data_IF_808404522361
#
_entry.id   IF_808404522361
#
_cell.length_a   1.000
_cell.length_b   1.000
_cell.length_c   1.000
_cell.angle_alpha   90.00
_cell.angle_beta   90.00
_cell.angle_gamma   90.00
#
_symmetry.space_group_name_H-M   'P 1'
#
loop_
_entity.id
_entity.type
_entity.pdbx_description
1 polymer ?
#
# COMPACT_ATOMS: atom_id res chain seq x y z
N UNK A 1 -24.32 19.52 -88.64
CA UNK A 1 -24.15 18.07 -87.48
C UNK A 1 -25.60 18.06 -86.62
N UNK A 2 -26.17 19.67 -86.87
CA UNK A 2 -27.24 19.65 -85.83
C UNK A 2 -28.72 19.28 -86.71
N UNK A 3 -28.72 19.22 -87.81
CA UNK A 3 -29.90 18.70 -88.13
C UNK A 3 -29.60 16.77 -88.23
N UNK A 4 -28.41 16.42 -88.76
CA UNK A 4 -28.22 14.91 -88.35
C UNK A 4 -28.46 14.16 -86.97
N UNK A 5 -28.32 15.18 -86.01
CA UNK A 5 -28.94 14.97 -84.14
C UNK A 5 -30.46 15.07 -84.14
N UNK A 6 -31.27 15.82 -84.26
CA UNK A 6 -32.40 16.13 -84.82
C UNK A 6 -32.75 15.22 -85.38
N UNK A 7 -32.57 14.62 -86.67
CA UNK A 7 -33.54 13.64 -87.29
C UNK A 7 -33.12 11.96 -86.50
N UNK A 8 -31.56 11.77 -85.81
CA UNK A 8 -31.47 10.85 -85.04
C UNK A 8 -32.32 10.72 -83.70
N UNK A 9 -32.73 11.66 -83.18
CA UNK A 9 -33.86 12.18 -81.47
C UNK A 9 -34.88 11.68 -82.24
N UNK A 10 -35.60 11.65 -83.20
CA UNK A 10 -36.96 11.43 -83.62
C UNK A 10 -36.94 9.66 -84.14
N UNK A 11 -36.20 8.70 -83.81
CA UNK A 11 -36.09 7.22 -83.67
C UNK A 11 -37.02 6.98 -82.56
N UNK A 12 -38.00 6.11 -82.56
CA UNK A 12 -38.24 5.41 -81.35
C UNK A 12 -36.94 4.64 -80.16
N UNK A 13 -36.33 4.35 -81.30
CA UNK A 13 -34.77 4.00 -80.26
C UNK A 13 -34.42 4.30 -79.52
N UNK A 14 -34.30 5.59 -80.17
CA UNK A 14 -33.01 6.72 -78.83
C UNK A 14 -33.94 7.37 -78.22
N UNK A 15 -35.18 7.51 -77.68
CA UNK A 15 -36.03 7.43 -77.10
C UNK A 15 -36.12 6.30 -75.88
N UNK A 16 -35.90 5.33 -76.11
CA UNK A 16 -35.71 3.77 -75.13
C UNK A 16 -34.52 3.86 -75.01
N UNK A 17 -33.41 4.30 -75.72
CA UNK A 17 -31.57 4.44 -75.23
C UNK A 17 -31.91 5.39 -74.23
N UNK A 18 -32.13 6.44 -74.09
CA UNK A 18 -32.17 7.90 -73.24
C UNK A 18 -33.10 7.35 -72.23
N UNK A 19 -34.05 6.64 -72.00
CA UNK A 19 -34.83 6.33 -70.96
C UNK A 19 -34.07 5.05 -69.83
N UNK A 20 -33.70 3.76 -70.83
CA UNK A 20 -32.28 3.19 -70.12
C UNK A 20 -31.34 3.81 -69.74
N UNK A 21 -30.43 5.06 -70.65
CA UNK A 21 -29.44 5.58 -69.83
C UNK A 21 -29.83 6.28 -68.41
N UNK A 22 -30.84 6.84 -68.31
CA UNK A 22 -31.35 7.71 -67.42
C UNK A 22 -31.54 6.66 -66.24
N UNK A 23 -32.24 5.88 -66.18
CA UNK A 23 -32.33 4.81 -65.34
C UNK A 23 -30.72 4.03 -64.81
N UNK A 24 -30.35 3.75 -65.43
CA UNK A 24 -28.63 3.25 -65.34
C UNK A 24 -28.18 4.32 -64.51
N UNK A 25 -27.97 5.34 -64.75
CA UNK A 25 -27.02 6.88 -64.22
C UNK A 25 -27.75 6.82 -62.97
N UNK A 26 -29.33 6.52 -62.45
CA UNK A 26 -29.65 6.89 -61.54
C UNK A 26 -28.94 5.50 -60.60
N UNK A 27 -28.97 4.42 -61.02
CA UNK A 27 -28.43 3.46 -60.04
C UNK A 27 -27.35 3.51 -60.09
N UNK A 28 -26.36 3.95 -60.51
CA UNK A 28 -25.13 3.94 -60.65
C UNK A 28 -24.46 5.41 -59.28
N UNK A 29 -25.62 6.74 -59.50
CA UNK A 29 -25.46 7.19 -58.61
C UNK A 29 -25.67 7.12 -57.12
N UNK A 30 -26.96 6.51 -57.30
CA UNK A 30 -27.26 5.57 -55.68
C UNK A 30 -25.83 4.77 -55.48
N UNK A 31 -25.64 4.17 -55.98
CA UNK A 31 -24.64 2.83 -55.49
C UNK A 31 -23.20 3.30 -55.10
N UNK A 32 -22.86 4.60 -55.83
CA UNK A 32 -21.90 5.05 -55.36
C UNK A 32 -22.20 6.19 -54.85
N UNK A 33 -22.90 6.52 -54.24
CA UNK A 33 -23.52 7.23 -52.73
C UNK A 33 -23.46 6.34 -51.59
N UNK A 34 -23.91 4.95 -51.92
CA UNK A 34 -24.03 4.41 -50.81
C UNK A 34 -22.23 3.82 -50.39
N UNK A 35 -21.58 3.52 -51.27
CA UNK A 35 -20.42 3.14 -51.21
C UNK A 35 -19.89 3.75 -50.86
N UNK A 36 -19.82 5.47 -51.10
CA UNK A 36 -18.88 6.66 -50.33
C UNK A 36 -19.69 6.43 -48.98
N UNK A 37 -20.89 6.51 -48.62
CA UNK A 37 -21.40 6.16 -46.77
C UNK A 37 -20.76 4.90 -46.21
N UNK A 38 -20.65 3.84 -46.97
CA UNK A 38 -20.03 2.74 -46.27
C UNK A 38 -18.52 3.09 -46.11
N UNK A 39 -17.69 3.17 -47.05
CA UNK A 39 -16.16 3.46 -47.05
C UNK A 39 -15.93 4.67 -45.79
N UNK A 40 -17.04 5.45 -45.54
CA UNK A 40 -16.71 6.59 -44.31
C UNK A 40 -16.97 6.09 -42.81
N UNK A 41 -18.05 5.02 -42.89
CA UNK A 41 -17.93 4.57 -42.11
C UNK A 41 -16.63 3.49 -41.48
N UNK A 42 -16.57 2.59 -42.58
CA UNK A 42 -15.04 1.56 -42.34
C UNK A 42 -13.80 2.89 -41.69
N UNK A 43 -13.66 3.81 -42.31
CA UNK A 43 -12.46 4.68 -41.65
C UNK A 43 -12.62 5.22 -40.41
N UNK A 44 -14.06 5.71 -39.85
CA UNK A 44 -14.55 6.02 -38.73
C UNK A 44 -14.11 5.32 -37.66
N UNK A 45 -14.53 3.59 -37.99
CA UNK A 45 -14.41 2.65 -37.49
C UNK A 45 -13.44 1.87 -36.98
N UNK A 46 -12.19 2.14 -38.03
CA UNK A 46 -11.14 2.17 -38.00
C UNK A 46 -10.01 2.91 -36.85
N UNK A 47 -11.11 4.22 -36.95
CA UNK A 47 -9.96 4.93 -36.15
C UNK A 47 -10.24 5.31 -34.71
N UNK A 48 -11.61 4.36 -34.39
CA UNK A 48 -11.95 4.39 -33.13
C UNK A 48 -11.36 2.82 -32.43
N UNK A 49 -11.15 1.65 -33.72
CA UNK A 49 -10.34 0.53 -33.10
C UNK A 49 -8.93 1.06 -32.87
N UNK A 50 -8.34 1.71 -33.54
CA UNK A 50 -7.41 2.85 -33.42
C UNK A 50 -6.89 2.88 -31.93
N UNK A 51 -7.47 4.14 -31.51
CA UNK A 51 -7.66 4.78 -30.48
C UNK A 51 -8.06 4.08 -29.80
N UNK A 52 -8.99 3.28 -29.65
CA UNK A 52 -9.14 1.89 -28.57
C UNK A 52 -7.71 1.29 -28.27
N UNK A 53 -7.00 0.97 -29.38
CA UNK A 53 -5.78 0.16 -28.76
C UNK A 53 -4.92 0.70 -28.49
N UNK A 54 -4.61 2.23 -28.85
CA UNK A 54 -3.47 3.10 -27.73
C UNK A 54 -4.26 3.35 -26.74
N UNK A 55 -5.08 3.59 -26.32
CA UNK A 55 -5.74 3.79 -24.73
C UNK A 55 -5.35 3.00 -24.05
N UNK A 56 -5.68 1.28 -24.44
CA UNK A 56 -5.73 -0.18 -24.01
C UNK A 56 -3.66 -0.38 -24.11
N UNK A 57 -2.99 -0.14 -24.85
CA UNK A 57 -1.60 -0.03 -24.81
C UNK A 57 -0.94 0.99 -23.76
N UNK A 58 -1.57 2.02 -23.63
CA UNK A 58 -1.62 3.10 -22.88
C UNK A 58 -1.55 2.80 -21.11
N UNK A 59 -2.67 2.10 -20.68
CA UNK A 59 -3.13 1.73 -20.10
C UNK A 59 -2.68 -0.02 -19.18
N UNK A 60 -1.97 -0.31 -20.27
CA UNK A 60 -1.27 -1.26 -19.96
C UNK A 60 0.36 -1.41 -19.72
N UNK A 61 0.79 -0.17 -20.41
CA UNK A 61 2.18 0.24 -20.29
C UNK A 61 2.32 0.86 -18.88
N UNK A 62 1.03 1.92 -18.04
CA UNK A 62 0.85 2.96 -16.90
C UNK A 62 0.84 1.49 -15.70
N UNK A 63 -0.04 0.64 -15.75
CA UNK A 63 -0.12 -0.60 -15.29
C UNK A 63 1.15 -1.38 -15.22
N UNK A 64 1.61 -1.69 -16.12
CA UNK A 64 3.19 -2.37 -15.93
C UNK A 64 4.33 -1.83 -15.00
N UNK A 65 4.28 -0.43 -15.62
CA UNK A 65 5.22 0.42 -14.88
C UNK A 65 4.96 0.71 -13.23
N UNK A 66 3.53 0.80 -13.12
CA UNK A 66 3.16 1.20 -11.53
C UNK A 66 3.09 -0.16 -10.60
N UNK A 67 3.00 -1.59 -11.62
CA UNK A 67 3.24 -2.85 -10.52
C UNK A 67 4.70 -2.51 -10.75
N UNK A 68 6.27 -2.02 -11.46
CA UNK A 68 7.36 -2.63 -11.09
C UNK A 68 7.99 -1.50 -10.32
N UNK A 69 6.83 -0.26 -9.74
CA UNK A 69 7.22 0.76 -9.15
C UNK A 69 7.27 -0.05 -7.54
N UNK A 70 5.69 -0.94 -7.87
CA UNK A 70 5.54 -1.56 -6.71
C UNK A 70 6.05 -2.36 -5.89
N UNK A 71 7.03 -3.29 -6.67
CA UNK A 71 7.05 -4.25 -6.54
C UNK A 71 9.21 -4.01 -6.23
N UNK A 72 9.66 -3.06 -6.47
CA UNK A 72 10.45 -2.08 -6.17
C UNK A 72 10.65 -1.79 -4.66
N UNK A 73 9.36 -1.27 -4.54
CA UNK A 73 9.13 -0.27 -3.28
C UNK A 73 9.17 -1.22 -1.99
N UNK A 74 8.58 -2.86 -2.70
CA UNK A 74 8.67 -3.92 -1.52
C UNK A 74 9.61 -4.59 -1.67
N UNK A 75 10.87 -4.71 -2.48
CA UNK A 75 12.00 -4.76 -2.11
C UNK A 75 12.41 -4.22 -1.11
N UNK A 76 12.52 -2.93 -2.00
CA UNK A 76 13.20 -2.19 -1.26
C UNK A 76 13.16 -2.02 0.60
N UNK A 77 11.67 -1.93 1.03
CA UNK A 77 10.96 -2.17 2.06
C UNK A 77 11.24 -3.67 3.30
N UNK A 78 11.65 -4.70 2.12
CA UNK A 78 12.05 -6.24 2.86
C UNK A 78 13.78 -5.44 2.98
N UNK A 79 14.49 -5.61 2.24
CA UNK A 79 16.04 -4.67 2.23
C UNK A 79 16.26 -3.93 3.52
N UNK A 80 15.37 -2.96 4.15
CA UNK A 80 15.28 -2.49 4.99
C UNK A 80 15.15 -3.08 6.09
N UNK A 81 13.65 -3.58 6.15
CA UNK A 81 13.16 -4.55 7.12
C UNK A 81 14.32 -5.74 7.69
N UNK A 82 15.02 -6.28 6.98
CA UNK A 82 16.21 -7.30 7.25
C UNK A 82 17.39 -6.64 7.86
N UNK A 83 17.83 -5.46 7.18
CA UNK A 83 18.82 -4.46 7.50
C UNK A 83 18.31 -4.22 9.34
N UNK A 84 17.81 -3.88 9.36
CA UNK A 84 16.81 -3.31 10.69
C UNK A 84 16.81 -4.46 11.64
N UNK A 85 16.43 -5.65 11.33
CA UNK A 85 16.31 -6.93 12.34
C UNK A 85 18.07 -7.32 12.51
N UNK A 86 18.57 -7.51 11.29
CA UNK A 86 20.39 -7.72 11.70
C UNK A 86 20.62 -6.46 12.08
N UNK A 87 20.90 -5.36 11.85
CA UNK A 87 21.32 -4.70 13.15
C UNK A 87 20.72 -4.39 14.60
N UNK A 88 19.18 -4.17 14.57
CA UNK A 88 18.59 -4.69 15.87
C UNK A 88 19.43 -6.17 16.92
N UNK A 89 19.62 -6.90 16.11
CA UNK A 89 20.37 -8.09 16.76
C UNK A 89 21.72 -7.70 16.95
N UNK A 90 22.32 -6.98 15.80
CA UNK A 90 23.90 -6.93 16.37
C UNK A 90 24.14 -6.06 17.22
N UNK A 91 22.87 -5.04 18.05
CA UNK A 91 22.68 -3.86 18.95
C UNK A 91 22.55 -5.03 20.03
N UNK A 92 21.45 -5.95 20.24
CA UNK A 92 21.97 -6.74 20.84
C UNK A 92 22.83 -7.26 21.53
N UNK A 93 23.56 -8.20 20.89
CA UNK A 93 24.87 -9.03 21.07
C UNK A 93 25.77 -8.28 21.30
N UNK A 94 26.21 -6.88 21.06
CA UNK A 94 27.22 -6.16 21.35
C UNK A 94 26.46 -5.07 22.14
N UNK A 95 26.07 -5.44 23.47
CA UNK A 95 26.07 -4.07 24.63
C UNK A 95 27.68 -3.21 24.60
N UNK A 96 27.06 -2.17 24.14
CA UNK A 96 27.96 -0.97 23.90
C UNK A 96 29.52 -1.13 24.25
N UNK A 97 30.39 -0.58 23.78
CA UNK A 97 31.91 -0.63 24.79
C UNK A 97 31.56 -0.34 25.93
N UNK A 98 31.15 0.92 25.83
CA UNK A 98 30.99 2.12 26.74
C UNK A 98 29.89 1.35 28.20
N UNK A 99 28.81 0.40 27.54
CA UNK A 99 28.06 -0.24 28.46
C UNK A 99 28.40 -1.43 29.32
N UNK A 100 29.55 -2.18 28.67
CA UNK A 100 30.57 -2.80 29.76
C UNK A 100 31.78 -2.17 30.62
N UNK A 101 32.44 -0.84 30.37
CA UNK A 101 33.03 -0.16 30.59
C UNK A 101 32.18 0.19 32.21
N UNK A 102 31.10 0.91 31.43
CA UNK A 102 30.11 1.47 33.13
C UNK A 102 29.80 0.02 33.69
N UNK A 103 29.78 -1.25 33.25
CA UNK A 103 29.09 -2.21 34.24
C UNK A 103 30.30 -2.47 35.35
N UNK A 104 31.85 -2.62 34.78
CA UNK A 104 32.78 -2.92 35.11
C UNK A 104 32.96 -1.81 36.21
N UNK A 105 33.11 -0.42 36.17
CA UNK A 105 33.00 1.08 36.89
C UNK A 105 31.88 0.33 38.27
N UNK A 106 30.75 0.35 37.86
CA UNK A 106 30.00 -0.17 38.83
C UNK A 106 30.43 -1.60 39.99
N UNK A 107 31.21 -2.49 38.97
CA UNK A 107 31.55 -3.51 39.52
C UNK A 107 32.22 -3.12 40.68
N UNK A 108 33.37 -2.54 40.50
CA UNK A 108 34.85 -2.44 41.13
C UNK A 108 34.35 -0.93 42.35
N UNK A 109 33.10 -0.36 41.93
CA UNK A 109 32.77 0.83 43.18
C UNK A 109 32.00 0.21 43.94
N UNK A 110 30.95 -1.16 43.46
CA UNK A 110 30.51 -1.76 44.79
C UNK A 110 31.42 -2.88 45.14
N UNK A 111 32.52 -3.56 44.70
CA UNK A 111 33.30 -3.90 45.70
C UNK A 111 34.09 -3.65 46.76
N UNK A 112 34.50 -1.88 46.50
CA UNK A 112 35.20 -0.91 46.96
C UNK A 112 34.13 -0.69 48.55
N UNK A 113 32.94 -0.60 47.78
CA UNK A 113 31.72 -0.02 48.60
C UNK A 113 31.42 -1.47 49.83
N UNK A 114 31.87 -2.48 49.88
CA UNK A 114 31.78 -3.93 50.33
C UNK A 114 32.86 -3.97 51.61
N UNK A 115 33.72 -3.32 51.09
CA UNK A 115 34.89 -3.14 51.82
C UNK A 115 35.39 -1.98 52.69
N UNK A 116 34.61 -0.99 52.76
CA UNK A 116 34.89 0.33 53.58
C UNK A 116 33.47 0.10 54.31
N UNK A 117 32.11 -0.60 53.96
CA UNK A 117 31.25 -0.03 55.20
C UNK A 117 30.19 -1.78 55.19
N UNK A 118 30.22 -1.61 56.59
CA UNK A 118 30.23 -2.77 57.53
C UNK A 118 28.31 -2.78 57.11
N UNK A 119 27.54 -3.77 57.04
CA UNK A 119 26.24 -4.03 56.51
C UNK A 119 25.73 -2.99 55.31
N UNK A 120 26.90 -2.96 54.37
CA UNK A 120 26.28 -2.56 52.73
C UNK A 120 25.85 -3.87 51.88
N UNK A 121 26.54 -4.86 52.53
CA UNK A 121 26.17 -5.84 51.14
C UNK A 121 25.05 -6.54 51.42
N UNK A 122 24.34 -6.57 52.68
CA UNK A 122 22.91 -7.77 52.63
C UNK A 122 22.12 -6.33 52.55
N UNK A 123 22.21 -5.17 52.25
CA UNK A 123 21.02 -4.22 52.10
C UNK A 123 21.55 -3.75 50.18
N UNK A 124 22.65 -3.94 49.52
CA UNK A 124 22.55 -4.01 48.69
C UNK A 124 22.27 -5.35 47.68
N UNK A 125 22.48 -6.17 48.31
CA UNK A 125 21.57 -7.52 48.07
C UNK A 125 19.99 -8.15 48.31
N UNK A 126 19.36 -7.04 49.02
CA UNK A 126 17.70 -6.85 49.03
C UNK A 126 17.58 -5.57 47.91
N UNK A 127 18.66 -4.98 47.91
CA UNK A 127 18.34 -3.60 46.53
C UNK A 127 18.35 -4.82 45.34
N UNK A 128 19.12 -5.08 45.35
CA UNK A 128 19.37 -5.47 43.71
C UNK A 128 17.94 -6.97 43.49
N UNK A 129 17.38 -7.50 44.62
CA UNK A 129 16.24 -8.87 44.56
C UNK A 129 14.85 -7.81 44.32
N UNK A 130 15.23 -6.78 44.29
CA UNK A 130 13.98 -5.68 44.73
C UNK A 130 14.08 -4.97 42.99
N UNK A 131 14.98 -5.03 42.83
CA UNK A 131 14.97 -4.21 41.04
C UNK A 131 14.85 -5.17 39.89
N UNK A 132 15.29 -6.70 40.41
CA UNK A 132 14.88 -7.47 39.28
C UNK A 132 13.52 -7.87 39.48
N UNK A 133 13.36 -7.98 40.25
CA UNK A 133 11.41 -7.92 40.73
C UNK A 133 10.30 -6.76 40.01
N UNK A 134 11.07 -5.72 39.58
CA UNK A 134 10.63 -4.63 39.40
C UNK A 134 10.93 -4.60 37.85
N UNK A 135 11.78 -4.82 37.75
CA UNK A 135 12.39 -5.50 36.11
C UNK A 135 11.07 -6.46 35.11
N UNK A 136 11.35 -7.85 36.14
CA UNK A 136 10.11 -8.71 35.71
C UNK A 136 9.00 -8.05 35.45
N UNK A 137 8.12 -7.16 36.63
CA UNK A 137 7.03 -7.05 36.92
C UNK A 137 6.71 -5.71 35.60
N UNK A 138 8.04 -4.71 34.94
CA UNK A 138 7.62 -4.04 33.73
C UNK A 138 7.33 -5.06 32.40
N UNK A 139 8.51 -5.85 32.57
CA UNK A 139 8.17 -6.66 30.89
C UNK A 139 7.20 -7.12 30.99
N UNK A 140 6.35 -8.08 32.05
CA UNK A 140 5.08 -8.34 32.39
C UNK A 140 4.05 -7.24 32.21
N UNK A 141 4.15 -5.92 32.22
CA UNK A 141 3.20 -4.67 32.14
C UNK A 141 3.00 -4.57 31.01
N UNK A 142 3.80 -4.50 29.75
CA UNK A 142 3.98 -4.51 28.25
C UNK A 142 2.84 -5.68 28.39
N UNK A 143 3.10 -6.86 28.65
CA UNK A 143 2.13 -8.04 28.21
C UNK A 143 0.62 -7.66 28.53
N UNK A 144 0.31 -7.07 29.69
CA UNK A 144 -1.10 -6.56 30.02
C UNK A 144 -0.92 -5.68 29.28
N UNK A 145 -0.96 -4.56 28.18
CA UNK A 145 -0.99 -3.86 27.70
C UNK A 145 -1.65 -4.76 25.98
N UNK A 146 -0.61 -5.17 25.67
CA UNK A 146 -1.07 -5.82 24.29
C UNK A 146 -2.00 -6.88 24.66
N UNK A 147 -2.12 -7.43 25.53
CA UNK A 147 -3.84 -8.27 26.16
C UNK A 147 -5.39 -7.34 25.80
N UNK A 148 -4.60 -6.20 26.05
CA UNK A 148 -6.13 -5.52 26.33
C UNK A 148 -6.49 -4.22 24.83
N UNK A 149 -5.43 -4.45 23.76
CA UNK A 149 -5.05 -3.90 22.41
C UNK A 149 -5.65 -4.93 21.54
N UNK A 150 -5.77 -6.25 22.32
CA UNK A 150 -6.90 -6.71 20.95
C UNK A 150 -7.98 -7.50 21.55
N UNK A 151 -9.31 -6.67 21.48
CA UNK A 151 -10.75 -6.55 21.80
C UNK A 151 -11.20 -7.68 21.18
N UNK A 152 -11.69 -8.89 21.78
CA UNK A 152 -12.53 -10.17 20.52
C UNK A 152 -12.79 -11.34 21.61
N UNK A 153 -11.45 -11.80 22.53
CA UNK A 153 -12.10 -13.34 22.72
C UNK A 153 -12.09 -13.44 24.06
N UNK A 154 -12.19 -13.17 24.75
CA UNK A 154 -12.63 -12.97 26.58
C UNK A 154 -13.49 -12.30 27.36
N UNK A 155 -14.44 -13.58 26.85
CA UNK A 155 -15.74 -12.98 28.02
C UNK A 155 -15.50 -14.26 29.35
N UNK A 156 -15.17 -12.98 29.96
CA UNK A 156 -15.50 -13.79 31.32
C UNK A 156 -15.24 -12.29 32.70
N UNK A 157 -16.23 -12.63 33.78
CA UNK A 157 -17.19 -11.44 34.08
C UNK A 157 -15.81 -11.21 35.62
N UNK A 158 -16.26 -9.69 36.04
CA UNK A 158 -15.72 -9.09 37.02
C UNK A 158 -15.55 -9.86 38.18
N UNK A 159 -13.93 -9.10 38.96
CA UNK A 159 -14.53 -9.40 40.15
C UNK A 159 -13.62 -7.80 41.05
N UNK A 160 -15.08 -7.17 41.35
CA UNK A 160 -13.97 -5.70 41.70
C UNK A 160 -13.99 -6.00 43.24
N UNK A 161 -12.48 -6.03 43.73
CA UNK A 161 -12.21 -5.47 45.37
C UNK A 161 -12.00 -3.93 45.31
N UNK A 162 -13.37 -3.49 46.06
CA UNK A 162 -13.40 -1.82 46.95
C UNK A 162 -12.85 -3.10 48.34
N UNK A 163 -11.10 -2.01 48.55
CA UNK A 163 -11.50 -2.15 50.29
C UNK A 163 -10.81 -1.07 50.68
N UNK A 164 -11.25 0.41 51.00
CA UNK A 164 -11.93 0.94 52.15
C UNK A 164 -10.78 1.40 53.47
N UNK A 165 -10.29 2.55 53.15
CA UNK A 165 -10.08 3.10 54.18
C UNK A 165 -9.93 2.44 55.87
N UNK A 166 -8.80 3.42 56.07
CA UNK A 166 -8.57 3.25 57.95
C UNK A 166 -8.04 4.79 58.13
N UNK A 167 -8.01 5.55 58.19
CA UNK A 167 -7.97 6.56 58.78
C UNK A 167 -7.79 6.44 59.98
N UNK A 168 -6.72 6.67 61.63
CA UNK A 168 -7.01 7.10 62.53
C UNK A 168 -5.85 7.39 63.07
N UNK A 169 -5.50 8.54 63.94
CA UNK A 169 -4.85 8.99 64.69
C UNK A 169 -3.47 8.38 65.55
N UNK A 170 -2.50 9.10 66.50
CA UNK A 170 -2.65 10.07 67.33
C UNK A 170 -1.49 10.55 67.59
N UNK A 171 -0.83 11.66 67.55
CA UNK A 171 -0.82 13.11 68.62
C UNK A 171 0.43 13.08 69.72
N UNK A 172 0.85 14.25 69.88
CA UNK A 172 1.91 14.49 70.52
C UNK A 172 3.46 13.97 70.73
N UNK A 173 4.59 14.74 71.06
CA UNK A 173 4.75 15.74 71.94
C UNK A 173 6.04 16.50 71.91
N UNK A 174 6.76 16.90 72.23
CA UNK A 174 6.11 18.62 73.19
C UNK A 174 7.32 19.36 72.47
#
# INVERSE_FOLDING_TARGET
MDQLLLDLLKHEFVWGLLLGLLVAFFIWKSGFSDRRVAAREIKRLETEIKDLTGHLNTQLKINASGNELLQEELETLRRQNENLRVNNSALQQKPGRAEQQMLQVYEIAIRTMREQAPGFAPAWEKALRQGEAELEAAESGLKKLVRRVIPGLGNSPASQTTVAITEDSSAERP
#
